data_IF_462636456857
#
_entry.id   IF_462636456857
#
_cell.length_a   1.000
_cell.length_b   1.000
_cell.length_c   1.000
_cell.angle_alpha   90.00
_cell.angle_beta   90.00
_cell.angle_gamma   90.00
#
_symmetry.space_group_name_H-M   'P 1'
#
loop_
_entity.id
_entity.type
_entity.pdbx_description
1 polymer ?
#
# COMPACT_ATOMS: atom_id res chain seq x y z
N UNK A 1 -11.30 -4.82 24.12
CA UNK A 1 -11.00 -2.94 24.34
C UNK A 1 -9.47 -3.37 25.17
N UNK A 2 -8.70 -2.67 24.47
CA UNK A 2 -7.24 -2.60 25.36
C UNK A 2 -7.11 -2.14 26.27
N UNK A 3 -6.09 -1.43 27.23
CA UNK A 3 -6.45 -1.34 28.56
C UNK A 3 -6.62 0.47 28.33
N UNK A 4 -5.29 0.75 27.22
CA UNK A 4 -4.54 2.32 27.23
C UNK A 4 -5.76 2.80 26.20
N UNK A 5 -6.34 2.18 25.25
CA UNK A 5 -7.85 2.67 23.97
C UNK A 5 -8.72 3.02 25.13
N UNK A 6 -9.29 2.30 26.58
CA UNK A 6 -9.98 2.21 27.05
C UNK A 6 -10.19 4.13 28.28
N UNK A 7 -9.24 4.10 28.72
CA UNK A 7 -8.19 5.22 28.94
C UNK A 7 -8.51 6.12 27.93
N UNK A 8 -7.65 6.24 27.31
CA UNK A 8 -7.60 7.37 25.86
C UNK A 8 -9.29 7.64 25.65
N UNK A 9 -10.06 6.69 25.24
CA UNK A 9 -11.26 7.03 25.27
C UNK A 9 -12.42 8.02 26.39
N UNK A 10 -12.15 7.48 27.48
CA UNK A 10 -13.11 7.83 28.73
C UNK A 10 -11.87 9.57 28.81
N UNK A 11 -10.78 9.94 28.60
CA UNK A 11 -10.15 11.12 28.68
C UNK A 11 -10.73 11.66 27.41
N UNK A 12 -11.46 11.04 26.36
CA UNK A 12 -11.57 12.26 25.39
C UNK A 12 -10.51 12.84 24.33
N UNK A 13 -9.70 11.84 24.60
CA UNK A 13 -8.83 11.79 23.01
C UNK A 13 -8.79 10.93 21.67
N UNK A 14 -10.37 9.99 22.13
CA UNK A 14 -10.39 9.59 21.11
C UNK A 14 -12.03 9.60 20.75
N UNK A 15 -12.37 9.98 19.62
CA UNK A 15 -13.96 9.78 19.15
C UNK A 15 -14.29 8.93 17.92
N UNK A 16 -15.46 8.52 18.62
CA UNK A 16 -15.92 7.80 17.26
C UNK A 16 -16.05 8.42 15.98
N UNK A 17 -15.30 7.74 14.91
CA UNK A 17 -15.26 7.77 13.93
C UNK A 17 -16.85 7.68 13.12
N UNK A 18 -17.03 8.49 11.96
CA UNK A 18 -18.20 8.91 11.68
C UNK A 18 -18.29 9.53 10.04
N UNK A 19 -19.43 7.98 9.57
CA UNK A 19 -19.58 8.57 7.64
C UNK A 19 -20.67 10.14 7.74
N UNK A 20 -20.33 10.10 6.40
CA UNK A 20 -21.04 11.79 6.36
C UNK A 20 -22.42 11.98 6.57
N UNK A 21 -22.92 10.56 7.10
CA UNK A 21 -24.52 10.64 7.42
C UNK A 21 -24.50 10.79 9.16
N UNK A 22 -23.53 10.38 9.39
CA UNK A 22 -23.04 10.49 11.23
C UNK A 22 -23.39 9.43 11.59
N UNK A 23 -23.51 7.97 11.16
CA UNK A 23 -23.48 6.80 11.79
C UNK A 23 -22.01 6.59 12.28
N UNK A 24 -21.91 5.65 12.83
CA UNK A 24 -20.83 5.03 13.54
C UNK A 24 -19.68 4.64 12.10
N UNK A 25 -18.37 4.48 11.70
CA UNK A 25 -17.67 3.42 11.15
C UNK A 25 -17.81 2.04 11.57
N UNK A 26 -18.36 0.93 10.99
CA UNK A 26 -18.07 -0.39 12.04
C UNK A 26 -17.83 -1.45 10.48
N UNK A 27 -16.32 -2.17 10.64
CA UNK A 27 -16.46 -2.73 10.07
C UNK A 27 -15.81 -3.89 10.63
N UNK A 28 -16.37 -5.19 10.05
CA UNK A 28 -16.60 -6.85 10.30
C UNK A 28 -16.36 -6.29 11.84
N UNK A 29 -17.62 -5.93 12.38
CA UNK A 29 -17.84 -5.92 13.80
C UNK A 29 -16.86 -5.04 14.80
N UNK A 30 -15.77 -4.33 14.28
CA UNK A 30 -15.11 -3.46 14.83
C UNK A 30 -15.50 -2.01 14.93
N UNK A 31 -15.72 -1.68 15.47
CA UNK A 31 -15.62 0.48 15.97
C UNK A 31 -14.44 1.05 15.42
N UNK A 32 -14.39 1.92 15.14
CA UNK A 32 -13.40 2.94 14.57
C UNK A 32 -13.25 4.13 15.16
N UNK A 33 -12.49 4.29 15.82
CA UNK A 33 -11.77 6.18 16.05
C UNK A 33 -11.32 6.65 15.96
N UNK A 34 -10.99 7.68 15.83
CA UNK A 34 -10.27 9.38 15.28
C UNK A 34 -9.52 9.71 16.83
N UNK A 35 -8.55 10.51 16.71
CA UNK A 35 -8.07 11.12 17.47
C UNK A 35 -9.03 12.70 17.70
N UNK A 36 -9.55 12.69 18.67
CA UNK A 36 -9.64 14.68 18.85
C UNK A 36 -8.45 15.33 19.08
N UNK A 37 -8.84 16.77 18.88
CA UNK A 37 -7.76 18.02 19.07
C UNK A 37 -6.56 17.84 20.56
N UNK A 38 -7.48 17.53 21.61
CA UNK A 38 -6.83 17.29 23.16
C UNK A 38 -5.65 15.85 22.93
N UNK A 39 -6.16 14.60 21.69
CA UNK A 39 -5.69 13.68 21.78
C UNK A 39 -4.16 13.41 21.42
N UNK A 40 -3.38 14.70 20.62
CA UNK A 40 -2.42 15.11 20.05
C UNK A 40 -1.23 13.85 20.68
N UNK A 41 -0.74 14.14 21.76
CA UNK A 41 -0.24 13.60 22.66
C UNK A 41 0.27 11.67 22.46
N UNK A 42 -0.88 11.28 22.47
CA UNK A 42 -1.05 9.75 22.34
C UNK A 42 -0.19 9.35 20.62
N UNK A 43 -0.57 10.53 20.12
CA UNK A 43 0.13 10.30 18.64
C UNK A 43 1.74 10.88 18.51
N UNK A 44 2.82 10.97 19.69
CA UNK A 44 3.93 11.35 19.04
C UNK A 44 4.61 10.12 18.39
N UNK A 45 4.43 9.11 19.07
CA UNK A 45 5.02 7.84 18.42
C UNK A 45 4.13 7.48 16.75
N UNK A 46 3.19 7.40 16.78
CA UNK A 46 2.40 7.14 15.66
C UNK A 46 3.00 8.63 14.26
N UNK A 47 3.07 10.01 14.88
CA UNK A 47 3.11 10.70 14.30
C UNK A 47 4.37 10.73 13.70
N UNK A 48 5.88 10.16 14.41
CA UNK A 48 7.24 9.55 13.92
C UNK A 48 6.83 8.56 13.33
N UNK A 49 5.98 7.46 12.85
CA UNK A 49 5.56 6.86 12.00
C UNK A 49 4.82 7.33 10.72
N UNK A 50 4.07 8.34 10.70
CA UNK A 50 3.54 9.00 9.80
C UNK A 50 4.93 9.83 9.03
N UNK A 51 5.45 11.03 9.71
CA UNK A 51 6.74 11.24 9.19
C UNK A 51 7.68 10.44 8.31
N UNK A 52 8.27 9.57 9.13
CA UNK A 52 8.95 8.47 8.30
C UNK A 52 8.56 7.73 7.02
N UNK A 53 7.08 7.57 6.83
CA UNK A 53 6.20 6.95 5.77
C UNK A 53 6.41 7.90 5.31
N UNK A 54 6.04 8.89 5.11
CA UNK A 54 5.90 10.24 4.30
C UNK A 54 7.17 10.85 4.16
N UNK A 55 8.58 10.59 4.92
CA UNK A 55 9.88 10.76 3.93
C UNK A 55 10.52 9.88 3.27
N UNK A 56 10.11 8.45 3.32
CA UNK A 56 10.37 7.32 2.62
C UNK A 56 9.60 7.33 1.20
N UNK A 57 8.14 7.56 1.45
CA UNK A 57 7.70 7.69 0.44
C UNK A 57 7.94 9.11 -0.85
N UNK A 58 8.49 9.92 -0.07
CA UNK A 58 9.13 11.24 -1.02
C UNK A 58 10.52 11.25 -1.37
N UNK A 59 11.29 10.64 -0.75
CA UNK A 59 12.76 10.24 -1.01
C UNK A 59 12.68 9.06 -2.47
N UNK A 60 11.42 8.35 -2.16
CA UNK A 60 11.42 6.50 -2.92
C UNK A 60 10.89 6.97 -4.10
N UNK A 61 9.58 7.15 -3.83
CA UNK A 61 8.54 7.15 -4.70
C UNK A 61 7.85 6.01 -4.86
N UNK A 62 7.89 5.34 -3.61
CA UNK A 62 7.62 3.67 -4.79
C UNK A 62 7.31 3.18 -2.36
N UNK A 63 6.14 2.56 -2.57
CA UNK A 63 5.99 1.82 -1.44
C UNK A 63 6.97 0.56 -0.88
N UNK A 64 6.84 0.45 0.49
CA UNK A 64 8.15 -0.76 1.06
C UNK A 64 7.69 -1.88 0.37
N UNK A 65 6.26 -2.94 0.24
CA UNK A 65 5.87 -3.28 -0.36
C UNK A 65 6.06 -4.04 -1.94
N UNK A 66 6.30 -2.85 -2.70
CA UNK A 66 6.73 -2.53 -3.90
C UNK A 66 8.03 -2.97 -3.94
N UNK A 67 9.08 -2.42 -3.14
CA UNK A 67 10.51 -2.33 -3.14
C UNK A 67 10.94 -3.84 -2.47
N UNK A 68 10.35 -4.18 -1.54
CA UNK A 68 10.71 -5.36 -0.69
C UNK A 68 10.41 -6.54 -2.26
N UNK A 69 8.78 -6.52 -3.39
CA UNK A 69 8.80 -7.49 -3.80
C UNK A 69 9.73 -7.53 -5.29
N UNK A 70 10.14 -6.38 -5.63
CA UNK A 70 11.18 -5.78 -6.24
C UNK A 70 12.50 -6.41 -6.38
N UNK A 71 12.98 -6.04 -5.15
CA UNK A 71 14.26 -6.54 -4.79
C UNK A 71 14.21 -7.98 -4.47
N UNK A 72 13.31 -8.59 -3.99
CA UNK A 72 13.27 -10.51 -3.84
C UNK A 72 13.86 -11.21 -4.73
N UNK A 73 12.43 -10.38 -5.70
CA UNK A 73 12.33 -11.14 -7.42
C UNK A 73 13.97 -10.85 -7.97
N UNK A 74 14.79 -9.57 -8.07
CA UNK A 74 15.80 -9.51 -8.78
C UNK A 74 16.78 -9.77 -8.20
N UNK A 75 16.83 -10.71 -6.63
CA UNK A 75 18.01 -11.02 -6.07
C UNK A 75 17.62 -12.54 -6.88
N UNK A 76 16.69 -13.25 -7.33
CA UNK A 76 16.55 -14.35 -7.57
C UNK A 76 17.26 -14.68 -9.22
N UNK A 77 16.30 -13.56 -9.62
CA UNK A 77 16.74 -13.24 -11.28
C UNK A 77 18.42 -13.20 -11.61
N UNK A 78 18.75 -12.44 -10.68
CA UNK A 78 20.38 -12.00 -11.38
C UNK A 78 21.24 -13.70 -10.05
N UNK A 79 20.61 -14.13 -9.50
CA UNK A 79 21.16 -15.79 -9.05
C UNK A 79 21.03 -16.29 -10.01
N UNK A 80 20.09 -16.47 -10.90
CA UNK A 80 19.76 -17.42 -12.06
C UNK A 80 20.42 -16.97 -13.63
N UNK A 81 20.73 -15.82 -13.87
CA UNK A 81 21.81 -14.96 -15.47
C UNK A 81 23.36 -15.28 -14.23
N UNK A 82 23.51 -15.29 -13.04
CA UNK A 82 25.04 -15.76 -12.63
C UNK A 82 25.02 -17.26 -12.79
N UNK A 83 24.24 -17.72 -12.63
CA UNK A 83 24.20 -19.08 -12.52
C UNK A 83 24.51 -19.83 -14.08
N UNK A 84 23.92 -19.05 -14.76
CA UNK A 84 23.96 -19.48 -16.35
C UNK A 84 25.29 -18.64 -16.95
N UNK A 85 25.83 -18.04 -16.62
CA UNK A 85 26.75 -17.23 -17.22
C UNK A 85 28.02 -18.52 -17.04
N UNK A 86 28.23 -18.90 -15.26
CA UNK A 86 28.63 -19.64 -15.15
C UNK A 86 28.93 -21.60 -15.28
N UNK A 87 28.00 -21.35 -16.01
CA UNK A 87 28.29 -23.22 -16.35
C UNK A 87 28.94 -22.90 -17.94
N UNK A 88 29.65 -22.18 -18.43
CA UNK A 88 30.22 -22.38 -19.47
C UNK A 88 30.01 -23.31 -20.77
N UNK A 89 28.73 -23.93 -20.63
CA UNK A 89 28.24 -24.81 -21.65
C UNK A 89 28.27 -24.74 -23.12
N UNK A 90 28.54 -23.41 -23.73
CA UNK A 90 28.90 -22.87 -24.97
C UNK A 90 27.73 -22.63 -25.59
N UNK A 91 26.60 -22.76 -24.84
CA UNK A 91 25.18 -22.13 -25.01
C UNK A 91 25.03 -20.77 -25.35
N UNK A 92 24.17 -20.67 -26.26
CA UNK A 92 23.38 -19.45 -25.77
C UNK A 92 23.06 -19.07 -24.25
N UNK A 93 23.78 -17.86 -24.27
CA UNK A 93 22.95 -17.34 -22.36
C UNK A 93 21.71 -17.15 -22.96
N UNK A 94 20.94 -17.77 -21.86
CA UNK A 94 19.42 -17.69 -21.61
C UNK A 94 19.58 -16.17 -21.28
N UNK A 95 18.73 -15.23 -22.05
CA UNK A 95 18.13 -13.88 -21.61
C UNK A 95 17.23 -13.63 -20.60
N UNK A 96 16.02 -14.50 -20.31
CA UNK A 96 14.59 -13.83 -19.98
C UNK A 96 14.71 -13.51 -18.87
N UNK A 97 15.55 -14.33 -17.44
CA UNK A 97 16.27 -13.48 -16.26
C UNK A 97 16.54 -12.21 -16.27
N UNK A 98 17.55 -11.50 -17.21
CA UNK A 98 17.84 -10.23 -17.54
C UNK A 98 16.65 -9.42 -18.07
N UNK A 99 15.94 -10.15 -18.81
CA UNK A 99 14.75 -9.35 -19.65
C UNK A 99 13.44 -8.88 -18.60
N UNK A 100 13.55 -9.65 -17.78
CA UNK A 100 12.56 -9.71 -16.91
C UNK A 100 12.85 -8.71 -15.38
N UNK A 101 14.16 -8.62 -15.30
CA UNK A 101 15.14 -7.64 -14.60
C UNK A 101 14.85 -6.23 -15.29
N UNK A 102 14.98 -6.09 -16.60
CA UNK A 102 14.65 -4.64 -17.27
C UNK A 102 13.26 -4.03 -16.98
N UNK A 103 12.40 -5.21 -16.90
CA UNK A 103 11.52 -5.00 -16.96
C UNK A 103 10.53 -4.66 -15.62
N UNK A 104 11.16 -5.15 -14.42
CA UNK A 104 10.94 -4.69 -13.18
C UNK A 104 11.24 -3.40 -12.89
N UNK A 105 12.89 -2.97 -13.46
CA UNK A 105 13.39 -1.59 -13.26
C UNK A 105 12.61 -0.31 -13.91
N UNK A 106 12.15 -0.75 -15.04
CA UNK A 106 11.32 0.05 -16.01
C UNK A 106 10.32 0.75 -15.33
N UNK A 107 9.40 -0.45 -14.81
CA UNK A 107 8.24 -0.30 -13.87
C UNK A 107 8.64 0.28 -12.52
N UNK A 108 9.57 0.26 -11.97
CA UNK A 108 9.82 1.28 -10.91
C UNK A 108 9.85 2.53 -10.83
N UNK A 109 10.56 2.51 -12.05
CA UNK A 109 10.94 4.35 -12.87
C UNK A 109 9.39 4.87 -13.13
N UNK A 110 8.25 4.25 -13.59
CA UNK A 110 7.29 4.67 -13.68
C UNK A 110 6.54 5.26 -12.55
N UNK A 111 6.23 3.76 -11.89
CA UNK A 111 5.84 3.59 -10.33
C UNK A 111 6.04 5.27 -9.43
N UNK A 112 7.43 5.48 -9.24
CA UNK A 112 8.14 6.27 -9.11
C UNK A 112 7.45 8.09 -9.51
N UNK A 113 7.53 7.68 -10.83
CA UNK A 113 7.01 9.18 -11.50
C UNK A 113 5.41 9.66 -11.08
N UNK A 114 4.93 8.58 -11.36
CA UNK A 114 3.22 8.93 -10.56
C UNK A 114 2.99 9.26 -9.49
N UNK A 115 4.23 9.16 -8.24
CA UNK A 115 4.43 10.14 -7.09
C UNK A 115 3.86 10.03 -5.75
N UNK A 116 2.28 9.01 -6.30
CA UNK A 116 1.63 8.79 -5.52
C UNK A 116 0.55 7.14 -5.29
N UNK A 117 0.61 6.40 -4.45
CA UNK A 117 -0.22 5.38 -4.69
C UNK A 117 -1.13 5.52 -3.63
N UNK A 118 -2.58 4.78 -3.82
CA UNK A 118 -3.74 4.28 -2.77
C UNK A 118 -3.28 4.00 -1.53
N UNK A 119 -2.29 2.86 -2.03
CA UNK A 119 -1.53 2.17 -0.53
C UNK A 119 -1.49 3.52 0.01
N UNK A 120 -0.64 4.69 -0.28
CA UNK A 120 -0.43 5.52 0.86
C UNK A 120 -1.63 6.34 1.56
N UNK A 121 -2.51 6.37 1.19
CA UNK A 121 -3.48 7.26 1.44
C UNK A 121 -4.22 6.04 2.82
N UNK A 122 -4.38 4.61 2.67
CA UNK A 122 -4.42 3.53 3.64
C UNK A 122 -3.41 3.19 4.84
N UNK A 123 -2.29 3.83 4.19
CA UNK A 123 -1.27 3.15 5.28
C UNK A 123 -1.37 4.50 6.23
N UNK A 124 -1.72 5.97 5.98
CA UNK A 124 -1.45 6.99 6.62
C UNK A 124 -3.14 6.85 7.49
N UNK A 125 -4.16 6.17 6.90
CA UNK A 125 -5.22 6.06 7.30
C UNK A 125 -5.00 5.02 8.64
N UNK A 126 -4.31 3.60 8.51
CA UNK A 126 -4.19 3.18 9.69
C UNK A 126 -3.37 3.40 10.61
N UNK A 127 -2.77 4.20 10.15
CA UNK A 127 -1.61 5.01 12.01
C UNK A 127 -2.42 5.94 12.17
N UNK A 128 -3.63 6.57 11.92
CA UNK A 128 -4.55 7.92 12.35
C UNK A 128 -6.07 7.29 12.80
N UNK A 129 -6.51 5.97 11.94
CA UNK A 129 -8.00 5.53 12.69
C UNK A 129 -7.71 3.92 13.30
N UNK A 130 -8.45 3.97 14.28
CA UNK A 130 -7.73 3.01 15.49
C UNK A 130 -9.27 2.21 15.50
N UNK A 131 -8.87 0.95 15.98
CA UNK A 131 -9.69 -0.31 16.93
C UNK A 131 -9.80 0.16 17.89
N UNK A 132 -10.79 -0.48 18.97
CA UNK A 132 -10.69 -0.54 20.01
C UNK A 132 -9.91 -1.45 20.83
N UNK A 133 -9.15 -2.97 20.12
CA UNK A 133 -7.98 -3.63 20.53
C UNK A 133 -6.99 -2.97 20.17
N UNK A 134 -6.43 -1.94 19.85
CA UNK A 134 -5.29 -1.03 19.45
C UNK A 134 -5.10 -0.23 20.35
N UNK A 135 -3.28 -0.61 20.79
CA UNK A 135 -2.66 0.40 22.01
C UNK A 135 -2.52 2.27 21.10
N UNK A 136 -3.22 2.59 21.36
CA UNK A 136 -3.36 4.26 20.76
C UNK A 136 -1.70 5.08 20.51
N UNK A 137 -1.14 4.32 21.96
CA UNK A 137 0.16 4.78 22.47
C UNK A 137 1.67 4.54 21.75
N UNK A 138 1.04 3.06 20.76
CA UNK A 138 1.96 1.99 20.03
C UNK A 138 1.51 1.93 18.35
N UNK A 139 2.76 1.75 17.26
CA UNK A 139 2.04 1.46 16.13
C UNK A 139 2.61 -0.03 16.04
N UNK A 140 1.52 -0.77 15.27
CA UNK A 140 1.84 -2.74 15.11
C UNK A 140 1.61 -2.78 13.64
N UNK A 141 2.60 -3.17 12.99
CA UNK A 141 2.67 -3.36 11.71
C UNK A 141 2.04 -4.13 10.96
N UNK A 142 2.22 -5.61 11.89
CA UNK A 142 1.23 -6.51 11.37
C UNK A 142 -0.39 -6.08 11.44
N UNK A 143 -0.63 -5.25 12.02
CA UNK A 143 -1.88 -5.24 13.07
C UNK A 143 -2.40 -4.59 11.74
N UNK A 144 -2.02 -3.34 11.65
CA UNK A 144 -2.28 -2.11 10.12
C UNK A 144 -2.12 -2.48 9.43
N UNK A 145 -1.42 -3.76 8.32
CA UNK A 145 -1.24 -4.47 7.27
C UNK A 145 -2.95 -5.15 7.16
N UNK A 146 -3.23 -5.55 7.96
CA UNK A 146 -4.24 -6.14 8.19
C UNK A 146 -5.50 -5.52 7.49
N UNK A 147 -5.69 -3.99 9.04
CA UNK A 147 -6.50 -3.11 8.66
C UNK A 147 -6.29 -2.59 7.14
N UNK A 148 -5.49 -2.59 6.53
CA UNK A 148 -5.23 -1.62 5.09
C UNK A 148 -5.78 -3.13 3.90
N UNK A 149 -5.82 -4.21 4.29
CA UNK A 149 -6.37 -5.43 3.46
C UNK A 149 -7.74 -5.74 3.37
N UNK A 150 -8.40 -5.26 4.83
CA UNK A 150 -9.74 -5.35 4.80
C UNK A 150 -10.44 -3.62 4.15
N UNK A 151 -9.63 -2.84 4.62
CA UNK A 151 -10.12 -1.38 4.14
C UNK A 151 -10.37 -1.41 2.74
N UNK A 152 -9.61 -1.73 2.29
CA UNK A 152 -9.47 -1.73 0.46
C UNK A 152 -10.43 -2.51 -0.08
N UNK A 153 -10.91 -3.74 0.00
CA UNK A 153 -11.78 -3.89 -0.12
C UNK A 153 -13.55 -3.30 -0.07
N UNK A 154 -12.92 -1.91 0.58
CA UNK A 154 -14.45 -0.86 0.73
C UNK A 154 -14.44 0.30 0.32
N UNK A 155 -14.88 0.31 -1.08
CA UNK A 155 -14.44 1.48 -1.40
C UNK A 155 -14.79 2.49 -1.55
N UNK A 156 -16.06 2.78 -0.25
CA UNK A 156 -16.42 3.82 0.50
C UNK A 156 -15.33 4.42 1.40
N UNK A 157 -14.27 3.50 1.82
CA UNK A 157 -13.02 4.36 2.62
C UNK A 157 -12.31 4.71 2.06
N UNK A 158 -11.93 4.68 1.09
CA UNK A 158 -10.69 5.55 0.18
C UNK A 158 -11.42 7.18 0.10
N UNK A 159 -12.08 7.22 -0.56
CA UNK A 159 -13.12 8.62 0.07
C UNK A 159 -13.00 9.72 1.47
N UNK A 160 -13.37 8.69 1.89
CA UNK A 160 -13.20 9.02 3.70
C UNK A 160 -12.23 9.28 3.71
N UNK A 161 -11.18 8.54 3.27
CA UNK A 161 -9.43 8.55 3.81
C UNK A 161 -8.87 9.98 3.48
N UNK A 162 -9.39 10.15 1.78
CA UNK A 162 -8.93 11.34 1.30
C UNK A 162 -9.32 12.52 1.86
N UNK A 163 -10.92 12.70 1.82
CA UNK A 163 -11.14 14.10 2.95
C UNK A 163 -10.74 14.19 4.08
N UNK A 164 -9.98 13.11 5.05
CA UNK A 164 -9.30 13.85 6.60
C UNK A 164 -8.44 14.91 5.75
N UNK A 165 -7.98 15.67 6.65
CA UNK A 165 -7.15 16.66 7.44
C UNK A 165 -5.81 16.14 7.53
N UNK A 166 -5.49 15.66 6.36
CA UNK A 166 -3.96 14.80 6.40
C UNK A 166 -2.50 16.53 6.54
N UNK A 167 -3.23 17.79 5.93
CA UNK A 167 -2.29 18.34 5.79
C UNK A 167 -2.39 19.15 7.23
N UNK A 168 -2.66 18.24 8.38
CA UNK A 168 -2.61 18.94 9.85
C UNK A 168 -1.11 17.77 10.53
N UNK A 169 -1.07 17.38 9.39
CA UNK A 169 0.07 16.19 9.67
C UNK A 169 1.74 16.44 8.68
N UNK A 170 1.52 16.73 7.91
CA UNK A 170 2.30 16.62 6.69
C UNK A 170 1.66 17.77 5.49
N UNK A 171 2.31 18.41 4.86
CA UNK A 171 1.76 19.40 3.86
C UNK A 171 1.67 18.32 2.51
N UNK A 172 0.63 17.52 2.68
CA UNK A 172 0.00 16.68 1.15
C UNK A 172 -0.43 17.86 -0.18
N UNK A 173 -0.57 18.74 0.47
CA UNK A 173 -1.23 19.76 -0.72
C UNK A 173 -1.03 19.20 -2.88
N UNK A 174 0.32 19.21 -2.69
CA UNK A 174 1.16 18.67 -4.16
C UNK A 174 0.68 17.14 -4.47
N UNK A 175 0.20 16.40 -3.22
CA UNK A 175 -0.08 15.03 -3.70
C UNK A 175 -1.79 14.69 -3.49
N UNK A 176 -2.58 15.89 -2.86
CA UNK A 176 -4.02 15.61 -2.78
C UNK A 176 -4.80 17.12 -3.96
N UNK A 177 -3.99 18.12 -4.48
CA UNK A 177 -4.56 18.75 -5.65
C UNK A 177 -4.58 18.18 -7.14
N UNK A 178 -5.53 18.22 -7.16
CA UNK A 178 -6.39 18.19 -8.35
C UNK A 178 -6.45 16.69 -9.21
N UNK A 179 -5.13 15.91 -9.19
CA UNK A 179 -5.01 14.79 -10.26
C UNK A 179 -5.74 13.48 -9.38
N UNK A 180 -5.50 13.27 -8.24
CA UNK A 180 -6.02 11.64 -7.02
C UNK A 180 -7.67 11.66 -7.88
N UNK A 181 -8.16 12.52 -7.98
CA UNK A 181 -9.27 12.90 -8.81
C UNK A 181 -10.15 12.78 -10.04
N UNK A 182 -8.82 12.63 -10.92
CA UNK A 182 -9.55 12.46 -12.35
C UNK A 182 -9.13 11.35 -12.62
N UNK A 183 -10.24 11.10 -13.51
CA UNK A 183 -10.85 9.87 -14.38
C UNK A 183 -9.09 9.27 -14.77
N UNK A 184 -8.35 9.85 -15.16
CA UNK A 184 -6.75 10.03 -15.87
C UNK A 184 -6.08 9.34 -15.06
N UNK A 185 -6.13 9.75 -13.62
CA UNK A 185 -4.90 9.33 -13.03
C UNK A 185 -5.49 7.90 -12.17
N UNK A 186 -6.60 7.37 -11.93
CA UNK A 186 -7.28 6.67 -11.79
C UNK A 186 -7.17 5.58 -12.26
N UNK A 187 -7.18 5.84 -14.07
CA UNK A 187 -7.40 4.93 -15.38
C UNK A 187 -5.79 4.41 -14.83
N UNK A 188 -4.60 5.78 -15.44
CA UNK A 188 -3.57 4.94 -15.38
C UNK A 188 -2.75 4.54 -14.69
N UNK A 189 -3.40 4.35 -12.87
CA UNK A 189 -3.37 3.27 -11.83
C UNK A 189 -3.28 2.33 -11.85
N UNK A 190 -4.14 1.87 -12.58
CA UNK A 190 -5.43 0.71 -12.62
C UNK A 190 -4.58 -0.06 -13.85
N UNK A 191 -4.07 0.95 -15.13
CA UNK A 191 -3.45 -0.28 -15.88
C UNK A 191 -1.82 -0.24 -15.70
N UNK A 192 -1.55 0.40 -14.28
CA UNK A 192 -0.07 -0.07 -13.92
C UNK A 192 -0.12 -1.32 -12.88
N UNK A 193 -1.07 -0.97 -12.38
CA UNK A 193 -1.62 -2.46 -11.49
C UNK A 193 -2.00 -3.61 -12.08
N UNK A 194 -2.47 -3.44 -13.32
CA UNK A 194 -3.15 -4.63 -14.21
C UNK A 194 -1.15 -4.91 -14.66
N UNK A 195 -0.89 -4.30 -15.82
CA UNK A 195 0.58 -4.49 -16.02
C UNK A 195 1.54 -4.91 -15.05
N UNK A 196 1.74 -4.93 -13.83
CA UNK A 196 2.35 -5.19 -12.92
C UNK A 196 2.09 -6.53 -12.07
N UNK A 197 0.20 -6.89 -12.17
CA UNK A 197 -0.32 -8.03 -12.02
C UNK A 197 0.51 -9.15 -13.29
N UNK A 198 -0.05 -8.86 -14.24
CA UNK A 198 0.59 -9.62 -15.63
C UNK A 198 1.85 -9.99 -15.74
N UNK A 199 3.13 -9.41 -15.42
CA UNK A 199 4.38 -9.82 -15.20
C UNK A 199 4.61 -10.29 -13.93
N UNK A 200 4.06 -10.15 -12.85
CA UNK A 200 4.42 -11.24 -11.89
C UNK A 200 3.84 -12.62 -11.71
N UNK A 201 2.56 -12.29 -12.73
CA UNK A 201 1.99 -14.01 -13.11
C UNK A 201 3.07 -14.70 -14.21
N UNK A 202 3.33 -14.18 -15.29
CA UNK A 202 4.31 -14.64 -16.42
C UNK A 202 5.44 -15.14 -15.40
N UNK A 203 5.73 -14.27 -14.54
CA UNK A 203 6.96 -14.72 -13.95
C UNK A 203 7.00 -15.75 -13.11
N UNK A 204 5.81 -16.20 -11.74
CA UNK A 204 5.44 -17.20 -11.46
C UNK A 204 5.30 -18.57 -12.34
N UNK A 205 4.40 -18.25 -13.06
CA UNK A 205 4.38 -19.39 -14.45
C UNK A 205 6.00 -19.91 -14.85
N UNK A 206 6.72 -19.20 -14.92
CA UNK A 206 8.04 -19.55 -15.37
C UNK A 206 8.98 -19.31 -14.24
N UNK A 207 8.68 -19.80 -12.72
CA UNK A 207 9.43 -20.20 -11.42
C UNK A 207 10.46 -21.12 -11.54
N UNK A 208 10.00 -22.47 -11.97
CA UNK A 208 11.00 -23.16 -12.56
C UNK A 208 12.32 -22.98 -13.18
N UNK A 209 12.47 -22.21 -14.59
CA UNK A 209 13.05 -21.93 -15.30
C UNK A 209 13.78 -20.21 -14.56
N UNK A 210 12.86 -20.09 -13.75
CA UNK A 210 13.75 -18.36 -13.45
C UNK A 210 14.45 -18.42 -12.13
N UNK A 211 15.08 -19.83 -11.56
CA UNK A 211 14.78 -20.60 -10.12
C UNK A 211 14.25 -19.70 -8.95
N UNK A 212 13.31 -19.48 -9.18
CA UNK A 212 12.55 -18.26 -8.03
C UNK A 212 12.61 -19.46 -6.94
N UNK A 213 12.91 -18.54 -5.95
CA UNK A 213 12.90 -19.51 -4.55
C UNK A 213 11.20 -19.32 -3.67
N UNK A 214 10.87 -20.78 -3.26
CA UNK A 214 9.53 -20.31 -2.25
C UNK A 214 8.99 -19.51 -1.48
N UNK A 215 10.39 -18.56 -0.99
CA UNK A 215 10.09 -16.83 -0.48
C UNK A 215 9.84 -16.39 -1.47
N UNK A 216 10.52 -16.28 -2.52
CA UNK A 216 10.08 -15.60 -3.43
C UNK A 216 8.72 -15.36 -4.38
N UNK A 217 8.40 -16.81 -4.25
CA UNK A 217 7.50 -16.93 -4.44
C UNK A 217 6.05 -16.48 -3.67
N UNK A 218 6.12 -16.56 -2.47
CA UNK A 218 5.14 -16.45 -1.60
C UNK A 218 5.17 -14.81 -1.30
N UNK A 219 6.21 -13.97 -1.89
CA UNK A 219 6.38 -12.45 -1.33
C UNK A 219 5.57 -11.84 -3.22
N UNK A 220 6.05 -12.57 -3.82
CA UNK A 220 5.43 -12.22 -5.13
C UNK A 220 3.89 -12.56 -5.07
N UNK A 221 2.81 -13.77 -4.47
CA UNK A 221 1.88 -14.31 -4.35
C UNK A 221 0.96 -12.90 -3.71
N UNK A 222 1.21 -12.37 -2.78
CA UNK A 222 1.01 -11.48 -1.80
C UNK A 222 0.64 -10.56 -2.13
N UNK A 223 1.45 -9.86 -2.82
CA UNK A 223 1.91 -8.52 -4.02
C UNK A 223 0.31 -8.53 -4.74
N UNK A 224 0.59 -9.69 -5.62
CA UNK A 224 -0.54 -10.43 -6.68
C UNK A 224 -1.98 -9.64 -5.86
N UNK A 225 -1.74 -10.24 -4.35
CA UNK A 225 -3.29 -10.27 -3.81
C UNK A 225 -3.71 -8.89 -3.59
N UNK A 226 -2.62 -7.86 -3.33
CA UNK A 226 -2.72 -6.46 -2.80
C UNK A 226 -2.98 -5.72 -4.33
N UNK A 227 -2.43 -6.00 -5.34
CA UNK A 227 -2.69 -5.68 -6.77
C UNK A 227 -4.45 -5.82 -7.35
N UNK A 228 -4.95 -7.35 -6.83
CA UNK A 228 -5.93 -7.33 -7.35
C UNK A 228 -6.86 -6.18 -6.29
N UNK A 229 -6.89 -6.52 -4.65
CA UNK A 229 -7.78 -6.11 -4.13
C UNK A 229 -8.09 -4.17 -4.38
N UNK A 230 -6.53 -3.75 -4.78
CA UNK A 230 -6.33 -2.02 -5.26
C UNK A 230 -6.77 -2.27 -6.38
N UNK A 231 -6.67 -3.08 -7.49
CA UNK A 231 -7.66 -2.79 -8.91
C UNK A 231 -9.06 -3.00 -9.00
N UNK A 232 -9.64 -4.08 -7.89
CA UNK A 232 -11.20 -3.94 -8.06
C UNK A 232 -11.54 -2.75 -7.44
N UNK A 233 -10.58 -2.45 -6.41
CA UNK A 233 -11.08 -0.50 -5.73
C UNK A 233 -11.24 0.64 -6.90
N UNK A 234 -10.21 0.53 -7.36
CA UNK A 234 -10.09 2.00 -8.34
C UNK A 234 -10.80 1.36 -9.43
N UNK A 235 -11.29 -0.14 -9.94
CA UNK A 235 -13.14 -0.27 -11.14
C UNK A 235 -13.67 0.42 -10.42
N UNK A 236 -13.95 0.04 -9.04
CA UNK A 236 -15.05 1.24 -8.37
C UNK A 236 -15.46 1.88 -8.12
N UNK A 237 -13.80 3.38 -7.79
CA UNK A 237 -13.98 4.70 -7.93
C UNK A 237 -14.06 5.35 -9.39
N UNK A 238 -13.36 4.33 -10.56
CA UNK A 238 -13.60 5.08 -11.70
C UNK A 238 -15.31 5.18 -12.38
N UNK A 239 -16.40 3.70 -11.60
CA UNK A 239 -17.62 3.34 -11.82
C UNK A 239 -18.39 4.59 -11.46
N UNK A 240 -18.11 4.86 -10.09
CA UNK A 240 -18.86 6.09 -9.55
C UNK A 240 -18.44 7.38 -10.29
N UNK A 241 -17.13 7.53 -10.83
CA UNK A 241 -17.02 8.93 -11.47
C UNK A 241 -17.44 9.20 -13.08
N UNK A 242 -17.79 8.05 -13.47
CA UNK A 242 -18.95 8.23 -14.82
C UNK A 242 -20.35 8.21 -14.47
N UNK A 243 -20.60 8.12 -13.64
CA UNK A 243 -22.14 8.15 -13.06
C UNK A 243 -23.20 9.44 -12.60
N UNK A 244 -22.42 10.72 -13.64
CA UNK A 244 -22.77 12.18 -13.08
C UNK A 244 -23.06 12.88 -14.69
#
# INVERSE_FOLDING_TARGET
>A
MHPNFKDALERGYLEVAKWPDGGPIIIEGATYYLPTDSGANLFIKRFHAITDMVRKHNELGLSDEVLTTAFATIIDLNKQSLRQMLRGDGQEPDTSANTEIEVIIKRLQVRKELGLDIAMIYELATLYCMSEDEDPTDYDTAHNRKKQAIWSQKPEMFPFFAKQPWNKFLNLSKLLQADMKSVSWLGNLADQNTEEWLDLKRILLQRESLGLTPETMNIIGLRMETLQNYDGLLHALLGTTTGI
#
